data_IF_503047478568
#
_entry.id   IF_503047478568
#
_cell.length_a   1.000
_cell.length_b   1.000
_cell.length_c   1.000
_cell.angle_alpha   90.00
_cell.angle_beta   90.00
_cell.angle_gamma   90.00
#
_symmetry.space_group_name_H-M   'P 1'
#
loop_
_entity.id
_entity.type
_entity.pdbx_description
1 polymer ?
#
# COMPACT_ATOMS: atom_id res chain seq x y z
N UNK A 1 2.70 -10.87 1.87
CA UNK A 1 2.75 -9.15 2.25
C UNK A 1 3.61 -9.19 3.40
N UNK A 2 4.16 -7.58 3.97
CA UNK A 2 5.19 -6.89 4.77
C UNK A 2 4.01 -5.94 6.01
N UNK A 3 3.22 -6.37 6.80
CA UNK A 3 2.53 -5.43 7.60
C UNK A 3 3.43 -4.56 8.50
N UNK A 4 4.11 -3.33 7.89
CA UNK A 4 5.11 -3.08 8.52
C UNK A 4 4.23 -1.70 9.47
N UNK A 5 4.93 -1.82 10.95
CA UNK A 5 3.53 -0.74 11.79
C UNK A 5 4.95 0.04 12.58
N UNK A 6 5.65 -0.45 12.37
CA UNK A 6 6.76 0.22 13.33
C UNK A 6 8.44 0.00 12.85
N UNK A 7 9.39 1.16 13.17
CA UNK A 7 10.84 1.21 12.78
C UNK A 7 11.14 -0.62 13.15
N UNK A 8 11.05 -1.11 13.91
CA UNK A 8 11.87 -2.82 14.33
C UNK A 8 10.39 -3.69 13.43
N UNK A 9 9.63 -3.73 12.51
CA UNK A 9 9.61 -3.92 11.37
C UNK A 9 10.16 -4.34 10.16
N UNK A 10 10.98 -2.93 9.86
CA UNK A 10 11.38 -2.76 8.75
C UNK A 10 12.88 -3.67 8.67
N UNK A 11 13.71 -3.63 10.18
CA UNK A 11 14.61 -4.69 10.57
C UNK A 11 14.62 -5.70 10.29
N UNK A 12 13.32 -6.40 11.02
CA UNK A 12 12.62 -8.08 10.81
C UNK A 12 12.70 -8.18 9.31
N UNK A 13 12.04 -7.47 8.57
CA UNK A 13 11.48 -7.76 7.34
C UNK A 13 12.68 -8.23 6.54
N UNK A 14 14.13 -7.85 6.94
CA UNK A 14 15.58 -8.29 5.93
C UNK A 14 15.08 -7.20 4.50
N UNK A 15 14.31 -6.14 4.29
CA UNK A 15 14.19 -6.05 3.11
C UNK A 15 15.29 -5.80 1.92
N UNK A 16 15.06 -6.25 0.41
CA UNK A 16 15.52 -5.87 -0.24
C UNK A 16 16.75 -4.13 -0.09
N UNK A 17 17.67 -3.55 0.07
CA UNK A 17 18.02 -2.53 -0.23
C UNK A 17 17.34 -1.34 -0.58
N UNK A 18 16.74 -1.36 -1.88
CA UNK A 18 16.38 -0.26 -2.73
C UNK A 18 14.96 -0.43 -2.00
N UNK A 19 14.51 -1.28 -1.32
CA UNK A 19 13.06 -0.93 -0.65
C UNK A 19 13.03 -0.54 0.52
N UNK A 20 14.50 -0.37 1.23
CA UNK A 20 14.25 0.05 2.88
C UNK A 20 14.21 1.41 2.82
N UNK A 21 14.41 2.20 1.72
CA UNK A 21 14.39 4.06 1.98
C UNK A 21 12.63 4.13 1.79
N UNK A 22 11.91 4.02 0.62
CA UNK A 22 10.93 4.26 0.38
C UNK A 22 9.95 3.60 1.53
N UNK A 23 9.89 2.61 2.09
CA UNK A 23 9.46 1.63 3.20
C UNK A 23 9.57 2.81 4.53
N UNK A 24 10.61 2.98 5.11
CA UNK A 24 10.79 4.01 6.05
C UNK A 24 10.66 4.97 6.00
N UNK A 25 10.41 5.92 4.32
CA UNK A 25 10.30 7.17 4.23
C UNK A 25 8.45 7.31 4.87
N UNK A 26 7.61 6.26 3.93
CA UNK A 26 6.55 6.17 4.26
C UNK A 26 6.14 5.67 5.45
N UNK A 27 6.65 4.95 5.79
CA UNK A 27 6.49 4.74 7.53
C UNK A 27 6.57 6.17 8.49
N UNK A 28 7.88 6.89 8.14
CA UNK A 28 8.18 8.15 8.71
C UNK A 28 6.83 9.20 8.76
N UNK A 29 6.59 8.91 7.72
CA UNK A 29 5.33 10.06 7.34
C UNK A 29 4.00 9.87 7.92
N UNK A 30 3.77 8.47 8.10
CA UNK A 30 2.45 8.01 9.21
C UNK A 30 2.73 8.57 11.00
N UNK A 31 3.97 8.09 11.20
CA UNK A 31 4.66 8.62 12.71
C UNK A 31 4.65 10.17 13.06
N UNK A 32 5.26 10.69 11.71
CA UNK A 32 5.25 12.11 12.08
C UNK A 32 3.44 12.63 11.93
N UNK A 33 2.53 12.16 11.42
CA UNK A 33 1.48 12.81 11.22
C UNK A 33 0.76 12.51 12.59
N UNK A 34 0.83 11.56 13.32
CA UNK A 34 0.44 11.22 14.75
C UNK A 34 1.02 11.05 15.96
N UNK A 35 1.02 11.95 16.74
CA UNK A 35 2.25 12.23 17.60
C UNK A 35 2.40 10.58 19.03
N UNK A 36 0.41 10.37 18.99
CA UNK A 36 0.72 9.03 20.01
C UNK A 36 0.26 7.76 18.91
N UNK A 37 0.79 7.52 18.08
CA UNK A 37 0.55 6.81 16.71
C UNK A 37 0.54 5.11 17.72
N UNK A 38 -0.63 4.79 16.82
CA UNK A 38 -1.42 3.00 16.93
C UNK A 38 -2.19 2.69 16.02
N UNK A 39 -1.19 1.76 15.59
CA UNK A 39 -1.37 1.29 14.37
C UNK A 39 -2.91 0.54 13.73
N UNK A 40 -3.51 0.20 14.83
CA UNK A 40 -4.78 -0.14 14.83
C UNK A 40 -5.51 0.65 14.58
N UNK A 41 -5.74 2.01 15.32
CA UNK A 41 -6.43 3.13 14.83
C UNK A 41 -6.27 4.27 13.84
N UNK A 42 -4.60 4.46 13.57
CA UNK A 42 -4.25 5.27 12.82
C UNK A 42 -3.27 4.75 11.16
N UNK A 43 -3.66 3.17 10.90
CA UNK A 43 -3.76 2.62 9.71
C UNK A 43 -2.13 2.46 10.01
N UNK A 44 -1.37 1.59 8.78
CA UNK A 44 -0.14 0.92 8.89
C UNK A 44 0.16 0.98 7.40
N UNK A 45 1.59 0.61 7.51
CA UNK A 45 2.26 0.41 5.76
C UNK A 45 2.11 -1.32 4.63
N UNK A 46 1.51 -1.27 4.16
CA UNK A 46 2.13 -2.90 3.40
C UNK A 46 2.80 -2.62 2.35
N UNK A 47 3.58 -3.92 2.53
CA UNK A 47 4.84 -3.99 1.40
C UNK A 47 3.92 -5.07 0.86
N UNK A 48 3.89 -4.64 -0.70
CA UNK A 48 3.71 -6.13 -1.83
C UNK A 48 4.76 -7.10 -1.78
N UNK A 49 4.64 -7.82 -1.86
CA UNK A 49 5.88 -9.12 -1.90
C UNK A 49 5.56 -10.18 -3.34
N UNK A 50 6.52 -10.60 -4.09
CA UNK A 50 6.56 -12.01 -5.21
C UNK A 50 5.54 -12.88 -4.71
N UNK A 51 5.18 -13.16 -3.36
CA UNK A 51 4.23 -14.28 -3.03
C UNK A 51 2.62 -14.09 -2.79
N UNK A 52 2.54 -12.44 -3.15
CA UNK A 52 1.14 -11.95 -2.86
C UNK A 52 0.19 -12.00 -4.26
N UNK A 53 -0.66 -12.28 -4.31
CA UNK A 53 -1.67 -12.93 -5.17
C UNK A 53 -2.87 -11.75 -4.49
N UNK A 54 -3.57 -11.39 -5.88
CA UNK A 54 -5.23 -10.24 -5.49
C UNK A 54 -6.17 -11.19 -4.62
N UNK A 55 -6.00 -12.34 -4.34
CA UNK A 55 -6.73 -13.00 -3.08
C UNK A 55 -6.22 -12.97 -1.60
N UNK A 56 -4.98 -13.00 -1.67
CA UNK A 56 -4.05 -12.77 -0.29
C UNK A 56 -4.44 -10.74 0.01
N UNK A 57 -4.16 -10.02 -1.17
CA UNK A 57 -4.49 -9.00 -0.53
C UNK A 57 -5.83 -8.39 -0.55
N UNK A 58 -6.33 -9.46 -1.14
CA UNK A 58 -8.12 -9.12 -0.59
C UNK A 58 -8.55 -9.36 0.62
N UNK A 59 -7.83 -10.27 1.29
CA UNK A 59 -8.01 -10.94 2.55
C UNK A 59 -7.92 -9.55 3.71
N UNK A 60 -6.54 -9.12 3.45
CA UNK A 60 -6.00 -7.99 4.16
C UNK A 60 -6.96 -6.87 4.05
N UNK A 61 -7.39 -6.13 2.87
CA UNK A 61 -7.69 -5.04 2.78
C UNK A 61 -9.48 -5.19 2.67
N UNK A 62 -9.88 -6.43 2.94
CA UNK A 62 -11.85 -6.81 3.22
C UNK A 62 -12.34 -6.75 1.59
N UNK A 63 -11.35 -6.78 0.38
CA UNK A 63 -11.70 -6.77 -0.69
C UNK A 63 -10.93 -7.00 -2.08
N UNK A 64 -10.88 -7.34 -3.07
CA UNK A 64 -9.86 -8.14 -4.26
C UNK A 64 -9.32 -6.08 -4.80
N UNK A 65 -7.84 -6.39 -5.29
CA UNK A 65 -7.60 -5.26 -5.44
C UNK A 65 -8.22 -4.16 -6.40
N UNK A 66 -8.45 -5.01 -7.57
CA UNK A 66 -9.66 -3.93 -8.40
C UNK A 66 -10.77 -3.43 -7.68
N UNK A 67 -10.89 -4.16 -6.92
CA UNK A 67 -12.67 -3.29 -6.29
C UNK A 67 -11.80 -2.25 -5.28
N UNK A 68 -11.20 -2.45 -4.78
CA UNK A 68 -10.61 -1.23 -3.37
C UNK A 68 -10.75 0.42 -4.64
N UNK A 69 -11.32 1.08 -3.31
CA UNK A 69 -11.16 2.60 -3.83
C UNK A 69 -9.88 3.05 -3.20
N UNK A 70 -9.14 3.70 -4.12
CA UNK A 70 -7.66 4.32 -3.62
C UNK A 70 -8.11 5.54 -3.55
N UNK A 71 -7.75 6.56 -2.30
CA UNK A 71 -7.54 7.80 -1.96
C UNK A 71 -6.52 8.51 -3.04
N UNK A 72 -5.50 7.65 -3.44
CA UNK A 72 -4.66 8.49 -4.49
C UNK A 72 -3.24 7.02 -4.56
N UNK A 73 -2.75 7.40 -5.94
CA UNK A 73 -1.85 6.47 -6.70
C UNK A 73 -0.93 7.85 -6.45
N UNK A 74 0.61 7.35 -6.23
CA UNK A 74 1.83 8.33 -6.68
C UNK A 74 2.85 7.21 -7.28
N UNK A 75 3.57 7.40 -7.90
CA UNK A 75 5.08 6.48 -8.57
C UNK A 75 5.99 7.41 -7.87
N UNK A 76 7.00 6.72 -7.11
CA UNK A 76 8.77 6.90 -6.91
C UNK A 76 9.28 6.17 -7.84
N UNK A 77 9.66 7.01 -8.59
CA UNK A 77 10.43 6.85 -9.81
C UNK A 77 11.74 6.39 -9.62
N UNK A 78 12.24 7.03 -7.94
CA UNK A 78 13.88 6.46 -7.79
C UNK A 78 13.94 5.14 -7.12
N UNK A 79 12.97 4.76 -6.35
CA UNK A 79 12.97 3.88 -5.97
C UNK A 79 11.81 2.53 -7.06
N UNK A 80 11.58 2.79 -8.34
CA UNK A 80 10.72 2.02 -8.66
C UNK A 80 9.58 1.19 -8.48
N UNK A 81 8.47 1.97 -7.16
CA UNK A 81 7.87 2.13 -6.69
C UNK A 81 6.19 2.39 -6.65
N UNK A 82 5.01 1.61 -6.70
CA UNK A 82 3.43 2.53 -6.45
C UNK A 82 2.98 2.37 -5.34
N UNK A 83 3.01 3.70 -4.85
CA UNK A 83 2.60 3.97 -3.55
C UNK A 83 0.41 4.00 -3.72
N UNK A 84 0.35 3.42 -3.00
CA UNK A 84 -1.23 3.24 -2.94
C UNK A 84 -2.11 3.40 -1.86
N UNK A 85 -3.22 4.67 -1.62
CA UNK A 85 -3.48 4.66 0.17
C UNK A 85 -4.87 4.61 0.06
N UNK A 86 -5.25 3.41 0.95
CA UNK A 86 -6.81 2.57 1.30
C UNK A 86 -6.99 3.47 2.40
N UNK A 87 -8.38 4.50 2.79
CA UNK A 87 -9.16 5.03 4.06
C UNK A 87 -9.93 3.93 4.48
N UNK A 88 -9.81 3.29 5.56
CA UNK A 88 -11.03 2.55 6.54
C UNK A 88 -12.05 3.23 6.74
N UNK A 89 -11.10 4.21 7.70
CA UNK A 89 -11.96 5.71 8.11
C UNK A 89 -10.95 7.01 7.90
N UNK A 90 -11.62 7.81 8.97
CA UNK A 90 -11.27 9.13 9.05
C UNK A 90 -9.62 9.31 9.27
N UNK A 91 -9.30 8.25 9.93
CA UNK A 91 -7.64 8.43 11.06
C UNK A 91 -7.07 7.24 10.42
N UNK A 92 -7.79 5.66 9.64
CA UNK A 92 -7.13 5.04 9.65
C UNK A 92 -7.05 4.46 8.14
N UNK A 93 -5.97 5.03 8.05
CA UNK A 93 -5.41 5.11 6.26
C UNK A 93 -4.26 4.23 6.10
N UNK A 94 -4.14 3.05 5.19
CA UNK A 94 -3.17 2.25 4.54
C UNK A 94 -2.26 2.45 3.79
N UNK A 95 -1.24 2.91 3.43
CA UNK A 95 -0.60 3.11 3.18
C UNK A 95 0.07 1.91 2.17
N UNK A 96 0.18 1.69 1.24
CA UNK A 96 0.41 0.18 0.40
C UNK A 96 1.85 0.63 -0.62
N UNK A 97 2.97 -0.22 -0.37
CA UNK A 97 3.75 0.08 -1.09
C UNK A 97 3.85 -0.97 -2.08
N UNK A 98 4.26 -0.95 -3.38
CA UNK A 98 4.15 -2.21 -4.32
C UNK A 98 5.57 -1.80 -5.36
N UNK A 99 6.17 -2.67 -5.30
CA UNK A 99 6.98 -2.73 -5.80
C UNK A 99 7.14 -2.81 -7.95
N UNK A 100 7.39 -2.12 -8.67
CA UNK A 100 7.39 -2.09 -9.81
C UNK A 100 8.30 -3.21 -10.91
N UNK A 101 8.28 -4.23 -10.58
CA UNK A 101 9.21 -5.52 -10.79
C UNK A 101 8.25 -6.52 -11.47
N UNK A 102 8.96 -7.26 -12.24
CA UNK A 102 8.46 -8.23 -13.47
C UNK A 102 7.42 -8.97 -12.97
N UNK A 103 7.37 -9.50 -11.62
CA UNK A 103 6.67 -10.17 -10.60
C UNK A 103 5.22 -10.01 -10.69
N UNK A 104 5.15 -8.51 -10.67
CA UNK A 104 3.60 -7.95 -9.92
C UNK A 104 3.15 -7.91 -11.20
N UNK A 105 1.82 -8.29 -10.88
CA UNK A 105 0.33 -8.91 -11.59
C UNK A 105 -0.05 -8.21 -12.62
N UNK A 106 0.18 -8.15 -13.51
CA UNK A 106 0.03 -7.64 -14.92
C UNK A 106 -1.60 -6.60 -14.28
N UNK A 107 -2.42 -6.61 -13.80
CA UNK A 107 -3.54 -6.22 -13.80
C UNK A 107 -3.59 -5.79 -12.74
N UNK A 108 -2.97 -5.68 -11.70
CA UNK A 108 -2.45 -5.23 -10.19
C UNK A 108 -2.12 -3.96 -10.90
N UNK A 109 -1.15 -4.04 -11.66
CA UNK A 109 -0.17 -2.84 -12.64
C UNK A 109 -0.91 -2.22 -13.19
N UNK A 110 -1.46 -2.03 -13.98
CA UNK A 110 -2.41 -1.71 -14.87
C UNK A 110 -3.69 -0.67 -14.41
N UNK A 111 -4.27 -1.75 -12.94
CA UNK A 111 -4.90 -0.53 -12.55
C UNK A 111 -4.32 0.81 -11.68
N UNK A 112 -2.93 0.69 -10.87
CA UNK A 112 -2.50 1.65 -10.58
C UNK A 112 -1.70 2.62 -11.49
N UNK A 113 -1.92 2.24 -12.31
CA UNK A 113 -1.22 3.08 -13.83
C UNK A 113 -2.80 3.72 -14.15
N UNK A 114 -3.78 3.52 -13.88
CA UNK A 114 -5.43 4.30 -14.47
C UNK A 114 -5.27 4.83 -13.35
N UNK A 115 -5.41 4.71 -12.04
CA UNK A 115 -5.02 5.35 -11.11
C UNK A 115 -4.45 6.40 -11.09
N UNK A 116 -2.97 6.50 -11.16
CA UNK A 116 -2.13 7.52 -11.57
C UNK A 116 -2.65 8.58 -12.83
N UNK A 117 -2.97 8.33 -13.86
CA UNK A 117 -3.67 8.89 -14.93
C UNK A 117 -4.14 9.75 -14.36
N UNK A 118 -5.41 9.51 -13.43
CA UNK A 118 -7.00 9.91 -13.01
C UNK A 118 -7.85 9.15 -13.71
N UNK A 119 -8.25 8.09 -14.70
CA UNK A 119 -8.81 7.52 -15.45
C UNK A 119 -9.21 5.73 -14.66
N UNK A 120 -8.90 5.71 -13.24
CA UNK A 120 -9.39 5.00 -13.06
C UNK A 120 -11.01 4.92 -12.60
N UNK A 121 -12.01 4.11 -13.13
CA UNK A 121 -13.27 3.92 -12.76
C UNK A 121 -13.59 3.62 -11.03
N UNK A 122 -14.79 4.23 -10.07
CA UNK A 122 -14.59 4.03 -8.98
C UNK A 122 -14.73 2.92 -8.76
N UNK A 123 -14.38 1.98 -7.34
CA UNK A 123 -14.96 1.22 -6.99
C UNK A 123 -16.52 1.25 -6.92
N UNK A 124 -17.08 -0.04 -7.42
CA UNK A 124 -18.32 -0.61 -7.34
C UNK A 124 -18.89 -0.49 -5.56
N UNK A 125 -19.49 0.12 -5.22
CA UNK A 125 -20.29 0.51 -4.09
C UNK A 125 -20.62 -0.93 -3.27
N UNK A 126 -19.87 -1.30 -1.70
CA UNK A 126 -20.74 -2.75 -1.87
C UNK A 126 -22.41 -2.96 -1.84
N UNK A 127 -22.42 -4.06 -2.07
CA UNK A 127 -24.06 -4.59 -1.66
C UNK A 127 -24.26 -4.24 -0.53
N UNK A 128 -25.25 -3.59 -0.22
CA UNK A 128 -25.76 -3.37 1.21
C UNK A 128 -26.22 -4.83 2.23
#
# INVERSE_FOLDING_TARGET
>A
MITIRSPGDIERARLPPHLVAPVTKHLQHILDAYPAYDSDDHGHLILVTPSDTDAKLGQQLGRRWGENGFEGVEYDAAHRCFVAVVLRNNEHAITILVPDEPWLDPDIRQRLLLELAGDAQPAPLPDR
#
